data_IF_179595190459
#
_entry.id   IF_179595190459
#
_cell.length_a   1.000
_cell.length_b   1.000
_cell.length_c   1.000
_cell.angle_alpha   90.00
_cell.angle_beta   90.00
_cell.angle_gamma   90.00
#
_symmetry.space_group_name_H-M   'P 1'
#
loop_
_entity.id
_entity.type
_entity.pdbx_description
1 polymer ?
#
# COMPACT_ATOMS: atom_id res chain seq x y z
N UNK A 1 3.59 17.65 91.04
CA UNK A 1 2.77 16.27 91.59
C UNK A 1 2.45 15.99 89.78
N UNK A 2 2.56 15.13 89.79
CA UNK A 2 2.25 14.06 88.77
C UNK A 2 1.49 14.64 86.92
N UNK A 3 2.34 14.48 86.14
CA UNK A 3 1.64 13.50 84.55
C UNK A 3 0.63 13.98 84.03
N UNK A 4 0.45 14.51 82.83
CA UNK A 4 -0.22 13.96 81.82
C UNK A 4 -0.14 15.04 80.45
N UNK A 5 -0.08 14.58 79.48
CA UNK A 5 -0.42 13.90 78.46
C UNK A 5 0.20 13.91 76.91
N UNK A 6 0.21 13.07 75.91
CA UNK A 6 0.35 13.00 74.31
C UNK A 6 -0.46 14.25 73.92
N UNK A 7 0.50 14.38 72.09
CA UNK A 7 1.42 13.78 71.15
C UNK A 7 1.53 14.57 70.03
N UNK A 8 2.47 14.54 69.56
CA UNK A 8 2.43 15.31 68.51
C UNK A 8 2.08 15.40 66.90
N UNK A 9 2.03 16.20 66.69
CA UNK A 9 1.96 16.27 64.77
C UNK A 9 2.57 17.36 64.15
N UNK A 10 3.85 16.62 63.51
CA UNK A 10 4.73 16.78 62.50
C UNK A 10 4.17 17.29 60.96
N UNK A 11 3.92 18.14 60.10
CA UNK A 11 3.59 18.84 58.84
C UNK A 11 4.82 17.80 58.28
N UNK A 12 4.47 17.39 57.09
CA UNK A 12 5.61 16.99 56.39
C UNK A 12 6.29 18.11 55.25
N UNK A 13 7.67 17.76 55.15
CA UNK A 13 8.44 19.07 54.05
C UNK A 13 7.78 19.11 52.90
N UNK A 14 7.85 19.97 52.17
CA UNK A 14 7.85 20.44 50.86
C UNK A 14 9.34 19.97 50.31
N UNK A 15 9.31 18.81 49.26
CA UNK A 15 10.69 18.94 48.25
C UNK A 15 10.07 18.95 46.67
N UNK A 16 10.58 20.51 46.56
CA UNK A 16 9.98 20.52 44.84
C UNK A 16 10.69 20.23 43.95
N UNK A 17 11.20 19.43 43.57
CA UNK A 17 12.33 18.80 42.51
C UNK A 17 11.45 19.39 41.28
N UNK A 18 12.40 20.06 40.87
CA UNK A 18 11.98 20.33 39.03
C UNK A 18 12.62 19.35 38.25
N UNK A 19 11.75 18.36 37.75
CA UNK A 19 11.95 17.84 36.74
C UNK A 19 12.22 18.83 35.85
N UNK A 20 13.30 19.16 35.16
CA UNK A 20 13.76 19.19 33.91
C UNK A 20 13.14 18.07 32.98
N UNK A 21 11.91 18.22 32.50
CA UNK A 21 11.62 17.31 31.37
C UNK A 21 12.60 17.55 30.18
N UNK A 22 13.48 16.46 29.55
CA UNK A 22 14.13 17.27 28.62
C UNK A 22 12.48 17.16 27.45
N UNK A 23 12.42 17.81 26.35
CA UNK A 23 11.09 17.94 25.79
C UNK A 23 11.57 17.25 24.92
N UNK A 24 11.27 15.83 24.70
CA UNK A 24 11.69 15.05 23.39
C UNK A 24 10.95 15.10 22.15
N UNK A 25 11.57 16.04 21.80
CA UNK A 25 10.78 16.53 20.43
C UNK A 25 10.73 14.74 19.87
N UNK A 26 9.32 14.53 19.33
CA UNK A 26 9.25 13.18 18.29
C UNK A 26 9.85 13.09 17.23
N UNK A 27 11.33 12.18 17.06
CA UNK A 27 12.20 12.18 15.46
C UNK A 27 11.10 10.41 15.27
N UNK A 28 10.12 11.45 14.89
CA UNK A 28 9.41 10.13 14.03
C UNK A 28 9.25 10.57 12.70
N UNK A 29 9.80 10.13 11.42
CA UNK A 29 10.03 10.71 9.97
C UNK A 29 11.35 10.52 9.42
N UNK A 30 12.51 10.13 9.95
CA UNK A 30 13.62 10.52 8.58
C UNK A 30 14.01 9.02 8.20
N UNK A 31 13.58 8.16 8.39
CA UNK A 31 13.64 6.65 8.01
C UNK A 31 12.37 6.21 7.13
N UNK A 32 11.21 6.79 6.90
CA UNK A 32 10.20 6.54 6.25
C UNK A 32 10.82 7.51 4.92
N UNK A 33 11.16 8.34 5.21
CA UNK A 33 11.70 9.18 3.75
C UNK A 33 12.48 8.54 3.36
N UNK A 34 13.50 8.60 4.05
CA UNK A 34 15.02 7.80 3.40
C UNK A 34 14.72 6.93 2.85
N UNK A 35 13.98 5.72 2.96
CA UNK A 35 13.62 4.32 2.54
C UNK A 35 12.15 4.46 1.31
N UNK A 36 11.86 5.56 1.71
CA UNK A 36 10.56 5.72 0.74
C UNK A 36 11.46 6.31 -0.48
N UNK A 37 12.23 7.50 -0.34
CA UNK A 37 12.76 7.87 -1.56
C UNK A 37 13.95 7.16 -2.42
N UNK A 38 14.63 5.94 -1.00
CA UNK A 38 15.50 4.76 -2.38
C UNK A 38 14.29 3.95 -2.95
N UNK A 39 13.20 3.74 -2.30
CA UNK A 39 12.34 2.91 -3.18
C UNK A 39 11.83 3.51 -4.53
N UNK A 40 10.90 4.89 -4.02
CA UNK A 40 11.03 5.54 -5.45
C UNK A 40 11.71 5.56 -6.37
N UNK A 41 13.12 5.88 -6.52
CA UNK A 41 14.20 5.94 -7.35
C UNK A 41 14.42 4.69 -8.13
N UNK A 42 14.73 4.32 -6.90
CA UNK A 42 14.95 2.43 -7.68
C UNK A 42 13.99 1.91 -8.69
N UNK A 43 12.62 2.40 -8.29
CA UNK A 43 11.24 2.08 -8.98
C UNK A 43 11.30 2.92 -10.54
N UNK A 44 11.81 4.03 -10.02
CA UNK A 44 11.34 4.91 -11.22
C UNK A 44 12.62 5.17 -11.83
N UNK A 45 14.13 4.99 -11.87
CA UNK A 45 15.35 4.92 -12.92
C UNK A 45 15.01 4.50 -14.04
N UNK A 46 14.30 3.41 -14.14
CA UNK A 46 14.29 2.87 -15.51
C UNK A 46 13.01 3.55 -16.56
N UNK A 47 11.84 4.52 -15.66
CA UNK A 47 11.09 5.03 -16.42
C UNK A 47 10.97 6.16 -16.75
N UNK A 48 12.37 7.01 -15.94
CA UNK A 48 12.86 8.21 -16.42
C UNK A 48 12.94 8.49 -17.89
N UNK A 49 12.47 9.17 -18.79
CA UNK A 49 12.70 9.39 -20.23
C UNK A 49 11.80 8.57 -21.17
N UNK A 50 11.19 7.63 -20.63
CA UNK A 50 10.30 6.70 -21.27
C UNK A 50 9.32 7.30 -21.64
N UNK A 51 8.42 7.07 -22.92
CA UNK A 51 7.17 7.11 -22.83
C UNK A 51 6.17 6.79 -21.39
N UNK A 52 4.82 7.30 -20.85
CA UNK A 52 4.24 7.24 -20.17
C UNK A 52 2.98 6.31 -20.63
N UNK A 53 2.39 5.52 -20.13
CA UNK A 53 1.32 4.33 -19.96
C UNK A 53 0.42 5.45 -20.77
N UNK A 54 -0.87 4.89 -21.63
CA UNK A 54 -1.88 5.02 -22.00
C UNK A 54 -2.67 5.00 -20.26
N UNK A 55 -3.70 5.76 -19.79
CA UNK A 55 -4.35 5.09 -19.00
C UNK A 55 -5.78 5.76 -19.00
N UNK A 56 -6.83 5.25 -18.67
CA UNK A 56 -7.84 5.78 -18.60
C UNK A 56 -8.46 5.65 -17.12
N UNK A 57 -8.33 6.84 -16.29
CA UNK A 57 -8.69 7.06 -15.05
C UNK A 57 -10.47 7.50 -14.72
N UNK A 58 -10.88 6.83 -13.80
CA UNK A 58 -12.15 6.97 -13.44
C UNK A 58 -12.14 7.87 -11.98
N UNK A 59 -12.48 9.38 -11.82
CA UNK A 59 -12.42 10.06 -10.90
C UNK A 59 -13.42 9.10 -9.95
N UNK A 60 -13.00 9.71 -8.50
CA UNK A 60 -14.10 9.54 -7.37
C UNK A 60 -15.08 10.52 -7.11
N UNK A 61 -15.47 11.46 -8.30
CA UNK A 61 -16.84 12.28 -8.80
C UNK A 61 -17.67 11.64 -10.73
N UNK A 62 -16.91 10.11 -10.92
CA UNK A 62 -17.53 9.43 -11.86
C UNK A 62 -16.65 10.09 -13.14
N UNK A 63 -15.94 11.22 -13.14
CA UNK A 63 -15.36 11.13 -14.36
C UNK A 63 -14.27 10.81 -14.89
N UNK A 64 -13.89 11.03 -16.53
CA UNK A 64 -13.17 9.95 -16.84
C UNK A 64 -11.98 11.12 -17.00
N UNK A 65 -10.61 10.47 -17.40
CA UNK A 65 -9.42 11.48 -17.41
C UNK A 65 -8.41 10.27 -18.57
N UNK A 66 -8.21 10.94 -19.61
CA UNK A 66 -7.79 10.37 -20.38
C UNK A 66 -6.14 10.68 -21.02
N UNK A 67 -5.22 10.43 -19.77
CA UNK A 67 -4.09 10.55 -19.83
C UNK A 67 -3.03 11.07 -21.32
N UNK A 68 -3.75 9.72 -21.99
CA UNK A 68 -3.00 9.86 -23.71
C UNK A 68 -3.58 11.47 -24.26
N UNK A 69 -4.63 11.54 -23.71
CA UNK A 69 -5.05 12.70 -24.47
C UNK A 69 -4.53 14.46 -23.72
N UNK A 70 -3.92 14.15 -22.78
CA UNK A 70 -3.33 15.02 -21.91
C UNK A 70 -2.18 15.93 -22.67
N UNK A 71 -1.14 14.53 -23.49
CA UNK A 71 0.13 14.52 -24.00
C UNK A 71 0.00 15.31 -24.85
N UNK A 72 0.86 16.29 -25.36
CA UNK A 72 0.61 17.78 -26.22
C UNK A 72 0.26 18.57 -25.99
N UNK A 73 -0.31 18.54 -24.71
CA UNK A 73 -1.23 19.84 -24.44
C UNK A 73 -0.80 20.22 -23.10
N UNK A 74 -0.48 19.35 -21.82
CA UNK A 74 0.05 19.82 -20.88
C UNK A 74 1.12 18.48 -19.98
N UNK A 75 1.91 19.16 -19.11
CA UNK A 75 2.70 18.35 -18.49
C UNK A 75 1.51 17.67 -17.45
N UNK A 76 1.46 16.04 -17.07
CA UNK A 76 0.85 15.96 -16.12
C UNK A 76 1.73 15.31 -14.85
N UNK A 77 1.34 15.55 -13.23
CA UNK A 77 1.82 15.49 -12.58
C UNK A 77 1.05 14.21 -11.79
N UNK A 78 1.13 13.33 -11.30
CA UNK A 78 0.64 11.87 -10.56
C UNK A 78 1.09 11.93 -9.23
N UNK A 79 0.18 11.95 -8.39
CA UNK A 79 0.71 11.48 -6.81
C UNK A 79 0.04 10.33 -6.47
N UNK A 80 0.69 9.35 -6.32
CA UNK A 80 0.26 8.08 -6.05
C UNK A 80 -0.07 8.46 -4.11
N UNK A 81 -1.06 7.82 -3.41
CA UNK A 81 -1.28 7.98 -2.36
C UNK A 81 -2.60 6.88 -1.74
N UNK A 82 -2.94 6.56 -0.34
CA UNK A 82 -3.38 6.18 0.25
C UNK A 82 -3.77 6.73 1.38
N UNK A 83 -5.66 6.73 1.72
CA UNK A 83 -5.73 7.51 2.92
C UNK A 83 -5.36 6.83 4.66
N UNK A 84 -4.89 5.84 4.43
CA UNK A 84 -4.33 5.16 5.50
C UNK A 84 -2.18 5.77 5.58
N UNK A 85 -2.02 6.07 4.41
CA UNK A 85 -0.70 6.33 3.74
C UNK A 85 0.00 7.94 5.19
N UNK A 86 0.33 7.73 6.10
CA UNK A 86 0.98 8.89 6.38
C UNK A 86 1.22 10.13 6.56
N UNK A 87 2.75 9.51 5.66
CA UNK A 87 3.58 10.75 5.04
C UNK A 87 2.64 11.34 3.37
N UNK A 88 1.67 10.73 2.68
CA UNK A 88 1.01 10.96 1.82
C UNK A 88 0.35 12.31 2.44
N UNK A 89 -0.53 11.78 3.57
CA UNK A 89 -0.96 13.17 3.86
C UNK A 89 -0.60 14.50 4.62
N UNK A 90 0.91 14.22 5.38
CA UNK A 90 2.15 15.49 5.50
C UNK A 90 2.02 16.23 4.24
N UNK A 91 2.57 15.21 3.25
CA UNK A 91 2.47 16.02 2.20
C UNK A 91 0.91 16.49 0.96
N UNK A 92 0.09 16.03 1.49
CA UNK A 92 -1.10 16.78 0.97
C UNK A 92 -1.46 18.51 0.66
N UNK A 93 -0.84 19.32 1.99
CA UNK A 93 -1.23 20.51 1.79
C UNK A 93 0.11 21.20 0.57
N UNK A 94 1.22 20.68 0.88
CA UNK A 94 2.23 20.79 -0.47
C UNK A 94 1.71 20.41 -1.71
N UNK A 95 0.71 19.56 -2.23
CA UNK A 95 0.36 18.93 -3.37
C UNK A 95 -0.70 20.12 -3.63
N UNK A 96 -1.07 20.20 -2.62
CA UNK A 96 -2.92 21.50 -2.83
C UNK A 96 -2.02 23.03 -2.89
N UNK A 97 -1.08 22.78 -3.13
CA UNK A 97 -0.66 24.38 -3.03
C UNK A 97 -0.04 24.05 -4.46
N UNK A 98 0.80 22.97 -4.97
CA UNK A 98 1.21 22.87 -6.28
C UNK A 98 0.14 23.51 -7.38
N UNK A 99 -1.35 22.21 -7.29
CA UNK A 99 -2.38 22.71 -7.64
C UNK A 99 -2.92 24.22 -7.72
N UNK A 100 -3.07 25.00 -6.90
CA UNK A 100 -3.18 25.80 -6.59
C UNK A 100 -2.15 26.78 -7.60
N UNK A 101 -0.73 27.02 -7.84
CA UNK A 101 0.38 27.11 -8.55
C UNK A 101 -0.07 27.13 -9.68
N UNK A 102 0.10 25.92 -10.10
CA UNK A 102 0.70 25.24 -11.17
C UNK A 102 -0.58 24.69 -11.96
N UNK A 103 -2.00 24.26 -11.91
CA UNK A 103 -2.85 23.81 -12.28
C UNK A 103 -3.39 24.22 -13.59
N UNK A 104 -3.08 25.54 -14.41
CA UNK A 104 -3.85 26.00 -14.72
C UNK A 104 -2.15 25.35 -16.30
N UNK A 105 -1.28 25.01 -15.62
CA UNK A 105 -0.02 24.77 -16.72
C UNK A 105 0.02 23.30 -16.99
N UNK A 106 0.23 22.76 -15.31
CA UNK A 106 0.23 20.96 -15.21
C UNK A 106 -1.39 20.77 -14.81
N UNK A 107 -1.63 19.46 -15.58
CA UNK A 107 -2.79 18.42 -14.78
C UNK A 107 -2.26 17.90 -13.74
N UNK A 108 -2.76 17.91 -12.87
CA UNK A 108 -2.25 17.64 -10.81
C UNK A 108 -3.41 16.96 -10.84
N UNK A 109 -3.15 15.40 -10.87
CA UNK A 109 -4.27 14.22 -10.21
C UNK A 109 -3.50 14.00 -9.17
N UNK A 110 -4.83 13.40 -7.95
CA UNK A 110 -4.07 12.97 -6.82
C UNK A 110 -4.91 11.14 -7.71
N UNK A 111 -4.23 10.32 -7.24
CA UNK A 111 -4.27 9.21 -7.84
C UNK A 111 -4.37 7.79 -6.68
N UNK A 112 -4.90 8.05 -5.93
CA UNK A 112 -5.77 6.72 -5.08
C UNK A 112 -5.54 5.47 -5.38
N UNK A 113 -4.50 4.76 -4.70
CA UNK A 113 -4.33 3.24 -5.08
C UNK A 113 -4.84 2.10 -5.16
N UNK A 114 -6.49 2.50 -4.54
CA UNK A 114 -7.52 1.77 -3.88
C UNK A 114 -6.95 0.43 -2.95
N UNK A 115 -5.69 0.52 -2.61
CA UNK A 115 -5.15 -0.77 -1.83
C UNK A 115 -5.81 -0.91 -0.66
N UNK A 116 -6.43 -1.29 -0.12
CA UNK A 116 -7.16 -1.22 1.18
C UNK A 116 -7.43 0.11 1.88
N UNK A 117 -8.51 0.65 0.15
CA UNK A 117 -8.70 1.70 0.77
C UNK A 117 -10.52 1.81 0.34
N UNK A 118 -11.61 3.18 0.49
CA UNK A 118 -12.56 3.19 0.54
C UNK A 118 -12.65 4.85 0.19
N UNK A 119 -13.92 4.58 -1.08
CA UNK A 119 -14.20 5.61 -1.45
C UNK A 119 -14.44 6.91 -0.49
N UNK A 120 -15.28 6.37 0.72
CA UNK A 120 -16.23 7.34 1.52
C UNK A 120 -14.73 7.69 2.90
N UNK A 121 -14.02 7.17 3.12
CA UNK A 121 -12.43 7.69 3.47
C UNK A 121 -12.15 8.69 2.44
N UNK A 122 -11.53 8.45 0.77
CA UNK A 122 -11.39 9.49 0.01
C UNK A 122 -11.92 10.32 0.10
N UNK A 123 -13.48 10.55 0.01
CA UNK A 123 -14.04 11.38 0.54
C UNK A 123 -14.35 12.48 1.10
N UNK A 124 -13.95 11.78 2.77
CA UNK A 124 -13.52 12.74 3.86
C UNK A 124 -12.51 13.36 4.02
N UNK A 125 -11.55 12.50 3.60
CA UNK A 125 -9.88 12.97 3.35
C UNK A 125 -9.88 14.58 2.57
N UNK A 126 -10.78 14.40 1.30
CA UNK A 126 -10.95 15.55 0.29
C UNK A 126 -11.39 16.65 0.80
N UNK A 127 -12.54 16.26 1.64
CA UNK A 127 -12.75 17.66 2.28
C UNK A 127 -12.25 18.14 3.56
N UNK A 128 -11.69 17.37 4.00
CA UNK A 128 -11.06 17.76 5.30
C UNK A 128 -9.66 18.72 5.30
N UNK A 129 -8.90 18.05 4.14
CA UNK A 129 -7.43 18.82 3.51
C UNK A 129 -8.00 19.79 2.66
N UNK A 130 -9.29 19.87 2.16
CA UNK A 130 -9.81 21.31 1.11
C UNK A 130 -9.00 20.48 -0.43
N UNK A 131 -8.85 19.84 -0.61
CA UNK A 131 -8.18 19.62 -1.84
C UNK A 131 -9.13 19.41 -3.30
N UNK A 132 -8.67 20.35 -4.08
CA UNK A 132 -9.26 20.84 -5.03
C UNK A 132 -8.95 20.15 -6.46
N UNK A 133 -7.48 18.86 -6.71
CA UNK A 133 -7.26 18.88 -7.86
C UNK A 133 -8.48 17.17 -7.72
N UNK A 134 -7.82 16.94 -9.06
CA UNK A 134 -9.25 15.50 -9.70
C UNK A 134 -8.34 14.16 -8.69
N UNK A 135 -9.05 13.57 -8.02
CA UNK A 135 -8.92 12.57 -7.52
C UNK A 135 -9.29 11.11 -7.83
N UNK A 136 -8.44 9.98 -8.38
CA UNK A 136 -8.66 9.19 -9.47
C UNK A 136 -8.46 7.95 -8.80
N UNK A 137 -9.62 6.62 -8.38
CA UNK A 137 -9.19 5.47 -7.46
C UNK A 137 -8.80 4.83 -9.00
N UNK A 138 -7.16 4.30 -8.75
CA UNK A 138 -6.28 3.37 -9.48
C UNK A 138 -7.15 1.65 -9.17
N UNK A 139 -7.43 1.10 -10.18
CA UNK A 139 -7.83 -0.40 -9.83
C UNK A 139 -6.59 -1.13 -9.75
N UNK A 140 -5.33 -0.73 -9.92
CA UNK A 140 -4.21 -1.56 -9.72
C UNK A 140 -3.34 -1.19 -11.07
N UNK A 141 -4.03 -0.43 -12.67
CA UNK A 141 -3.25 -1.16 -13.65
C UNK A 141 -2.53 -0.01 -13.97
N UNK A 142 -2.11 1.31 -13.52
CA UNK A 142 -1.67 2.25 -13.61
C UNK A 142 -0.76 2.14 -13.03
N UNK A 143 -0.56 1.94 -11.25
CA UNK A 143 0.24 2.01 -10.17
C UNK A 143 1.23 0.62 -10.86
N UNK A 144 0.55 -0.78 -11.49
CA UNK A 144 1.77 -1.43 -12.16
C UNK A 144 2.65 -0.85 -13.38
N UNK A 145 1.64 -0.29 -13.97
CA UNK A 145 2.86 0.29 -15.28
C UNK A 145 3.59 1.63 -15.00
N UNK A 146 3.20 2.17 -13.71
CA UNK A 146 4.31 3.31 -13.32
C UNK A 146 5.64 2.65 -12.17
N UNK A 147 5.05 1.07 -12.37
CA UNK A 147 6.18 0.45 -11.10
C UNK A 147 6.43 0.82 -9.69
N UNK A 148 4.93 0.99 -9.36
CA UNK A 148 4.65 1.53 -7.93
C UNK A 148 5.16 0.78 -6.77
N UNK A 149 6.35 1.20 -5.94
CA UNK A 149 6.47 0.42 -4.75
C UNK A 149 6.37 1.63 -3.73
N UNK A 150 5.99 2.25 -3.32
CA UNK A 150 6.14 3.07 -2.27
C UNK A 150 4.41 4.56 -2.40
N UNK A 151 4.41 4.46 -1.25
CA UNK A 151 3.00 5.58 -1.09
C UNK A 151 4.09 6.71 -0.49
N UNK A 152 3.48 8.09 -0.70
CA UNK A 152 3.60 8.44 -1.78
C UNK A 152 4.61 8.04 -2.75
N UNK A 153 4.48 8.04 -4.10
CA UNK A 153 5.64 8.40 -5.39
C UNK A 153 4.55 9.62 -6.27
N UNK A 154 5.47 10.09 -6.73
CA UNK A 154 5.60 11.82 -7.60
C UNK A 154 5.47 10.85 -8.43
N UNK A 155 4.99 11.19 -9.99
CA UNK A 155 5.40 10.80 -11.12
C UNK A 155 5.03 12.07 -11.70
N UNK A 156 6.24 13.03 -12.40
CA UNK A 156 5.98 13.65 -13.17
C UNK A 156 6.22 13.17 -14.85
N UNK A 157 4.96 13.61 -15.35
CA UNK A 157 5.44 13.45 -17.59
C UNK A 157 5.14 14.74 -18.11
N UNK A 158 5.98 14.51 -18.77
CA UNK A 158 6.47 16.02 -19.62
C UNK A 158 5.56 16.28 -20.55
N UNK A 159 5.31 17.59 -21.32
CA UNK A 159 3.77 17.68 -22.32
C UNK A 159 4.36 16.80 -23.15
N UNK A 160 5.73 16.23 -23.52
CA UNK A 160 5.76 15.19 -24.55
C UNK A 160 5.39 13.62 -24.19
N UNK A 161 4.49 13.20 -23.33
CA UNK A 161 4.36 12.14 -23.14
C UNK A 161 5.28 11.12 -22.16
N UNK A 162 6.71 11.62 -21.96
CA UNK A 162 7.61 10.81 -21.24
C UNK A 162 7.79 11.43 -19.75
N UNK A 163 8.36 10.29 -19.18
CA UNK A 163 8.49 10.91 -17.40
C UNK A 163 9.39 11.73 -17.40
N UNK A 164 9.39 12.82 -16.81
CA UNK A 164 10.44 13.40 -16.13
C UNK A 164 11.27 13.43 -14.89
N UNK A 165 10.00 12.71 -13.73
CA UNK A 165 10.79 12.03 -12.04
C UNK A 165 9.80 11.41 -11.87
N UNK A 166 10.19 10.75 -10.95
CA UNK A 166 9.65 9.57 -10.27
C UNK A 166 10.51 10.11 -8.80
N UNK A 167 9.75 9.82 -7.39
CA UNK A 167 10.07 9.98 -6.21
C UNK A 167 9.29 10.15 -5.51
N UNK A 168 9.59 10.31 -3.76
CA UNK A 168 9.02 10.16 -2.84
C UNK A 168 8.74 11.14 -2.10
N UNK A 169 9.41 11.92 -1.92
CA UNK A 169 9.54 13.35 -1.67
C UNK A 169 9.09 14.40 -2.29
N UNK A 170 8.27 15.59 -1.43
CA UNK A 170 7.96 17.23 -1.75
C UNK A 170 8.99 17.62 -1.38
N UNK A 171 9.85 18.13 -2.49
CA UNK A 171 11.70 18.32 -2.08
C UNK A 171 11.99 19.44 -3.13
N UNK A 172 12.89 20.32 -3.15
CA UNK A 172 13.74 20.84 -4.50
C UNK A 172 14.25 19.84 -5.63
N UNK A 173 13.91 18.68 -6.36
CA UNK A 173 14.32 18.15 -6.72
C UNK A 173 12.73 17.77 -7.77
N UNK A 174 11.91 17.79 -6.76
CA UNK A 174 10.46 18.12 -7.63
C UNK A 174 9.96 18.79 -7.55
N UNK A 175 10.35 20.05 -7.37
CA UNK A 175 10.00 21.50 -7.50
C UNK A 175 10.97 21.84 -9.11
N UNK A 176 11.99 21.71 -9.01
CA UNK A 176 12.41 22.10 -10.06
C UNK A 176 11.91 20.97 -11.43
N UNK A 177 11.89 20.09 -11.12
CA UNK A 177 11.40 19.40 -12.25
C UNK A 177 10.04 19.83 -13.01
N UNK A 178 9.11 20.39 -12.18
CA UNK A 178 7.85 20.91 -11.80
C UNK A 178 7.91 22.15 -12.79
N UNK A 179 8.79 23.01 -12.70
CA UNK A 179 9.61 24.50 -13.27
C UNK A 179 10.06 23.78 -14.96
N UNK A 180 10.57 23.00 -14.85
CA UNK A 180 11.50 22.72 -16.06
C UNK A 180 10.36 22.01 -16.85
N UNK A 181 9.06 20.97 -16.96
CA UNK A 181 8.23 20.70 -17.16
C UNK A 181 7.05 21.82 -17.94
N UNK A 182 7.11 23.23 -16.84
CA UNK A 182 5.94 24.16 -17.36
C UNK A 182 6.74 24.86 -18.63
N UNK A 183 8.22 25.23 -18.63
CA UNK A 183 8.91 25.32 -19.32
C UNK A 183 9.28 24.87 -20.30
N UNK A 184 8.93 23.70 -20.89
CA UNK A 184 8.78 22.51 -22.02
C UNK A 184 8.40 23.49 -23.30
N UNK A 185 8.96 23.03 -24.15
CA UNK A 185 8.69 23.35 -25.42
C UNK A 185 7.80 22.65 -25.92
N UNK A 186 7.30 23.03 -27.70
CA UNK A 186 6.55 21.55 -28.07
C UNK A 186 7.52 20.56 -28.61
N UNK A 187 7.38 19.00 -28.07
CA UNK A 187 8.09 18.00 -28.55
C UNK A 187 7.17 16.82 -29.50
N UNK A 188 8.15 16.34 -30.25
CA UNK A 188 6.60 15.37 -30.66
C UNK A 188 6.78 14.02 -28.83
N UNK A 189 4.97 14.23 -29.21
CA UNK A 189 4.30 13.25 -28.49
C UNK A 189 4.60 12.04 -28.42
N UNK A 190 5.03 11.33 -27.21
CA UNK A 190 5.65 9.95 -27.48
C UNK A 190 4.62 9.16 -25.82
N UNK A 191 4.37 8.21 -26.37
CA UNK A 191 2.95 7.29 -25.79
C UNK A 191 3.30 5.72 -25.72
N UNK A 192 3.27 5.07 -24.47
CA UNK A 192 3.53 3.71 -24.31
C UNK A 192 2.85 2.78 -24.72
N UNK A 193 2.08 1.39 -24.52
CA UNK A 193 1.27 0.77 -24.87
C UNK A 193 0.13 1.15 -23.55
N UNK A 194 -1.33 0.68 -24.20
CA UNK A 194 -2.20 0.98 -23.04
C UNK A 194 -1.87 0.17 -21.77
N UNK A 195 -2.01 0.83 -20.89
CA UNK A 195 -1.99 -0.13 -19.18
C UNK A 195 -3.58 -0.75 -19.41
N UNK A 196 -3.61 -1.38 -19.20
CA UNK A 196 -4.94 -3.04 -19.24
C UNK A 196 -5.11 -3.62 -18.00
N UNK A 197 -6.59 -3.13 -17.41
CA UNK A 197 -6.76 -4.61 -16.21
C UNK A 197 -6.49 -5.69 -16.74
N UNK A 198 -6.14 -6.21 -16.17
CA UNK A 198 -5.86 -7.82 -16.00
C UNK A 198 -7.10 -8.42 -15.68
N UNK A 199 -7.83 -9.78 -16.23
CA UNK A 199 -9.07 -10.68 -16.01
C UNK A 199 -8.45 -10.63 -14.53
N UNK A 200 -9.61 -11.08 -13.60
CA UNK A 200 -9.61 -11.27 -12.30
C UNK A 200 -10.43 -13.00 -12.16
N UNK A 201 -9.85 -13.75 -10.81
CA UNK A 201 -10.66 -15.26 -11.24
C UNK A 201 -11.38 -14.72 -9.92
N UNK A 202 -12.60 -14.90 -10.27
CA UNK A 202 -13.76 -15.38 -9.30
C UNK A 202 -13.64 -16.45 -8.58
N UNK A 203 -15.06 -16.85 -7.47
CA UNK A 203 -15.38 -17.81 -7.24
C UNK A 203 -16.01 -19.13 -8.25
N UNK A 204 -15.20 -19.96 -8.66
CA UNK A 204 -15.91 -20.98 -9.58
C UNK A 204 -14.76 -21.56 -10.09
N UNK A 205 -13.93 -20.30 -10.93
CA UNK A 205 -12.98 -20.07 -11.95
C UNK A 205 -11.82 -21.43 -11.52
N UNK A 206 -11.24 -21.86 -12.50
CA UNK A 206 -10.20 -22.59 -12.59
C UNK A 206 -8.87 -21.78 -12.89
N UNK A 207 -7.62 -21.71 -12.19
CA UNK A 207 -6.81 -20.99 -11.59
C UNK A 207 -5.60 -22.02 -12.27
N UNK A 208 -5.07 -21.81 -14.01
CA UNK A 208 -4.09 -22.59 -14.45
C UNK A 208 -3.51 -21.84 -14.92
N UNK A 209 -1.85 -22.56 -14.87
CA UNK A 209 -0.59 -21.88 -15.47
C UNK A 209 -0.16 -20.52 -14.53
N UNK A 210 -0.42 -20.45 -13.16
CA UNK A 210 0.35 -19.79 -12.36
C UNK A 210 1.26 -20.25 -11.65
N UNK A 211 2.28 -19.98 -11.34
CA UNK A 211 3.48 -20.55 -10.62
C UNK A 211 4.21 -19.38 -9.40
N UNK A 212 3.81 -19.52 -8.33
CA UNK A 212 4.30 -18.29 -7.26
C UNK A 212 5.88 -18.75 -6.40
N UNK A 213 6.84 -17.91 -6.69
CA UNK A 213 8.40 -18.23 -6.39
C UNK A 213 8.29 -17.60 -4.97
N UNK A 214 8.44 -18.75 -4.22
CA UNK A 214 9.38 -18.76 -2.81
C UNK A 214 10.19 -18.13 -2.02
N UNK A 215 9.73 -17.30 -1.38
CA UNK A 215 11.43 -16.77 -0.57
C UNK A 215 12.73 -18.06 -0.53
N UNK A 216 12.29 -19.25 0.00
CA UNK A 216 12.90 -19.89 -0.02
C UNK A 216 13.30 -20.83 -1.41
N UNK A 217 13.40 -20.34 -2.00
CA UNK A 217 13.80 -20.73 -3.65
C UNK A 217 13.27 -21.49 -4.22
N UNK A 218 11.78 -22.24 -3.57
CA UNK A 218 10.83 -23.45 -4.19
C UNK A 218 9.99 -22.42 -4.59
N UNK A 219 9.22 -23.16 -5.58
CA UNK A 219 7.86 -22.90 -6.61
C UNK A 219 6.60 -23.74 -5.72
N UNK A 220 5.31 -22.78 -5.41
CA UNK A 220 4.31 -23.27 -5.68
C UNK A 220 3.67 -23.27 -6.91
N UNK A 221 3.74 -24.47 -7.76
CA UNK A 221 2.70 -24.29 -8.92
C UNK A 221 1.20 -25.14 -8.95
N UNK A 222 0.89 -24.15 -9.67
CA UNK A 222 -0.88 -23.97 -9.77
C UNK A 222 -1.47 -25.70 -10.79
N UNK A 223 -0.80 -25.76 -11.66
CA UNK A 223 -1.22 -26.32 -12.75
C UNK A 223 -0.76 -27.90 -12.29
N UNK A 224 -0.06 -28.02 -11.44
CA UNK A 224 0.48 -29.48 -10.95
C UNK A 224 -0.59 -30.14 -10.02
N UNK A 225 -1.45 -28.88 -9.30
CA UNK A 225 -2.38 -29.61 -8.27
C UNK A 225 -3.08 -30.34 -7.60
N UNK A 226 -2.36 -31.25 -6.59
CA UNK A 226 -3.44 -32.24 -6.50
C UNK A 226 -4.04 -32.41 -4.87
N UNK A 227 -3.99 -31.22 -4.40
CA UNK A 227 -4.27 -30.85 -3.00
C UNK A 227 -5.29 -29.11 -3.19
N UNK A 228 -5.98 -29.38 -1.97
CA UNK A 228 -6.65 -28.07 -1.74
C UNK A 228 -5.41 -26.47 -1.35
N UNK A 229 -5.62 -25.79 -1.49
CA UNK A 229 -4.49 -24.32 -1.08
C UNK A 229 -5.30 -23.62 -0.25
N UNK A 230 -4.53 -22.50 0.20
CA UNK A 230 -4.61 -21.37 1.13
C UNK A 230 -3.71 -20.55 1.10
N UNK A 231 -3.93 -19.00 0.15
CA UNK A 231 -2.93 -18.30 -0.50
C UNK A 231 -3.82 -17.26 0.41
N UNK A 232 -2.87 -16.55 1.35
CA UNK A 232 -2.76 -15.12 2.36
C UNK A 232 -2.06 -13.88 2.01
N UNK A 233 -3.17 -13.62 1.42
CA UNK A 233 -2.67 -12.02 0.17
C UNK A 233 -2.60 -10.99 1.65
N UNK A 234 -1.18 -10.66 2.47
CA UNK A 234 -0.97 -9.50 3.13
C UNK A 234 0.15 -8.31 2.70
N UNK A 235 0.37 -7.62 3.70
CA UNK A 235 1.32 -6.78 3.71
C UNK A 235 2.08 -6.87 5.17
N UNK A 236 3.45 -6.99 4.99
CA UNK A 236 4.17 -7.11 6.82
C UNK A 236 3.80 -5.94 8.18
N UNK A 237 4.02 -4.99 7.28
CA UNK A 237 3.57 -3.34 7.66
C UNK A 237 1.55 -3.66 8.27
N UNK A 238 1.37 -4.06 8.04
CA UNK A 238 -0.41 -4.04 8.00
C UNK A 238 -0.59 -4.07 9.63
N UNK A 239 0.01 -4.97 10.70
CA UNK A 239 -0.19 -5.35 11.87
C UNK A 239 0.39 -3.89 12.70
N UNK A 240 1.48 -3.31 12.26
CA UNK A 240 1.95 -2.19 12.88
C UNK A 240 1.77 -0.69 12.99
N UNK A 241 1.87 -0.73 11.42
CA UNK A 241 1.62 0.74 10.95
C UNK A 241 0.09 1.29 10.71
N UNK A 242 -0.66 0.24 10.81
CA UNK A 242 -2.11 0.27 10.71
C UNK A 242 -2.86 0.44 11.75
N UNK A 243 -2.02 -0.06 13.18
CA UNK A 243 -3.09 0.06 15.04
C UNK A 243 -3.54 1.08 14.92
N UNK A 244 -2.80 2.48 14.58
CA UNK A 244 -3.34 3.70 15.21
C UNK A 244 -4.68 4.63 13.69
N UNK A 245 -3.83 4.34 12.47
CA UNK A 245 -4.93 4.86 11.55
C UNK A 245 -6.18 4.02 11.51
N UNK A 246 -6.13 2.55 11.91
CA UNK A 246 -6.95 1.01 10.79
C UNK A 246 -6.90 0.03 12.00
N UNK A 247 -7.13 0.39 13.18
CA UNK A 247 -6.99 -0.61 14.20
C UNK A 247 -7.87 -1.92 13.87
N UNK A 248 -9.13 -1.77 12.73
CA UNK A 248 -10.00 -2.99 12.76
C UNK A 248 -8.51 -4.10 11.61
N UNK A 249 -8.48 -3.23 10.66
CA UNK A 249 -7.39 -3.47 9.46
C UNK A 249 -6.34 -4.02 10.10
N UNK A 250 -5.80 -3.88 11.04
CA UNK A 250 -4.33 -4.22 11.71
C UNK A 250 -4.46 -5.66 12.55
N UNK A 251 -5.65 -5.47 13.12
CA UNK A 251 -5.85 -6.86 13.84
C UNK A 251 -6.79 -7.95 13.15
N UNK A 252 -7.21 -7.51 11.96
CA UNK A 252 -7.61 -8.59 10.86
C UNK A 252 -6.63 -9.37 10.49
N UNK A 253 -5.41 -8.44 9.70
CA UNK A 253 -3.80 -8.81 9.62
C UNK A 253 -2.85 -9.54 10.43
N UNK A 254 -3.40 -9.18 11.92
CA UNK A 254 -2.81 -10.42 13.30
C UNK A 254 -3.42 -11.65 12.89
N UNK A 255 -4.83 -11.34 13.24
CA UNK A 255 -5.96 -12.71 13.58
C UNK A 255 -5.43 -13.40 12.31
N UNK A 256 -5.32 -13.35 11.06
CA UNK A 256 -5.07 -13.65 9.61
C UNK A 256 -4.10 -14.98 9.91
N UNK A 257 -2.70 -14.07 10.00
CA UNK A 257 -1.71 -14.75 10.33
C UNK A 257 -1.65 -15.68 11.59
N UNK A 258 -2.22 -15.25 12.76
CA UNK A 258 -2.16 -16.22 13.55
C UNK A 258 -3.09 -17.47 13.35
N UNK A 259 -4.71 -17.65 12.74
CA UNK A 259 -5.00 -18.34 12.34
C UNK A 259 -4.90 -18.93 11.44
N UNK A 260 -4.03 -18.86 10.44
CA UNK A 260 -3.14 -19.79 9.26
C UNK A 260 -1.80 -20.84 10.10
N UNK A 261 -1.44 -19.92 10.81
CA UNK A 261 -0.53 -20.57 11.36
C UNK A 261 -1.03 -21.84 12.27
N UNK A 262 -2.25 -21.87 13.29
CA UNK A 262 -2.52 -22.85 13.90
C UNK A 262 -3.48 -23.67 13.01
N UNK A 263 -3.92 -22.98 11.90
CA UNK A 263 -4.69 -23.95 11.16
C UNK A 263 -4.02 -25.53 10.24
N UNK A 264 -2.51 -24.68 9.86
CA UNK A 264 -1.66 -25.41 9.52
C UNK A 264 -1.07 -26.80 10.16
N UNK A 265 -1.44 -26.46 11.50
CA UNK A 265 -0.69 -27.31 12.61
C UNK A 265 -1.91 -28.68 12.73
N UNK A 266 -3.20 -28.56 12.16
CA UNK A 266 -4.45 -29.33 12.43
C UNK A 266 -4.01 -30.27 11.03
N UNK A 267 -4.55 -31.71 11.11
CA UNK A 267 -4.98 -33.01 10.07
C UNK A 267 -5.03 -32.22 9.07
N UNK A 268 -6.16 -31.55 8.94
CA UNK A 268 -6.66 -31.00 7.62
C UNK A 268 -6.28 -29.77 7.16
N UNK A 269 -5.57 -28.93 7.80
CA UNK A 269 -4.09 -27.85 7.13
C UNK A 269 -3.31 -28.68 6.80
N UNK A 270 -2.53 -29.79 7.28
CA UNK A 270 -1.69 -30.06 6.59
C UNK A 270 -1.79 -31.43 4.97
N UNK A 271 -2.99 -31.39 5.14
CA UNK A 271 -3.59 -31.46 3.57
C UNK A 271 -3.81 -30.31 2.67
N UNK A 272 -3.72 -29.21 3.08
CA UNK A 272 -3.74 -28.19 2.09
C UNK A 272 -2.30 -27.59 1.94
N UNK A 273 -1.85 -26.64 0.56
CA UNK A 273 -0.82 -26.26 0.22
C UNK A 273 -0.76 -24.83 0.89
N UNK A 274 -0.43 -24.41 1.60
CA UNK A 274 -0.37 -22.86 2.48
C UNK A 274 0.06 -22.05 1.37
N UNK A 275 0.42 -20.70 1.11
CA UNK A 275 1.40 -19.85 1.21
C UNK A 275 0.95 -18.27 1.52
N UNK A 276 1.71 -17.41 2.33
CA UNK A 276 1.56 -16.02 2.31
C UNK A 276 1.76 -15.42 1.16
N UNK A 277 1.18 -14.41 0.31
CA UNK A 277 1.73 -13.40 -0.66
C UNK A 277 2.10 -12.13 -0.08
N UNK A 278 2.49 -11.64 0.20
CA UNK A 278 3.10 -10.38 0.36
C UNK A 278 2.90 -9.50 -0.76
N UNK A 279 1.98 -7.86 -0.55
CA UNK A 279 2.48 -7.00 -1.61
C UNK A 279 3.65 -6.34 -1.51
N UNK A 280 3.68 -6.26 -2.75
CA UNK A 280 5.42 -5.22 -3.25
C UNK A 280 5.51 -3.67 -2.31
N UNK A 281 4.29 -3.52 -2.52
CA UNK A 281 3.58 -1.85 -1.71
C UNK A 281 4.47 -1.45 -0.42
N UNK A 282 5.67 -1.17 -0.16
CA UNK A 282 6.61 -0.88 1.13
C UNK A 282 7.41 -1.83 1.95
N UNK A 283 7.46 -3.21 0.78
CA UNK A 283 8.13 -4.24 1.25
C UNK A 283 9.21 -4.50 0.47
N UNK A 284 10.22 -5.49 0.65
CA UNK A 284 11.38 -6.10 0.21
C UNK A 284 11.80 -7.63 0.24
N UNK A 285 11.67 -8.64 0.04
CA UNK A 285 12.38 -9.71 0.31
C UNK A 285 12.81 -9.73 2.07
N UNK A 286 14.04 -8.54 2.04
CA UNK A 286 14.66 -8.54 3.51
C UNK A 286 13.63 -8.55 4.58
N UNK A 287 12.56 -7.52 4.30
CA UNK A 287 11.23 -6.93 5.40
C UNK A 287 10.61 -8.24 5.17
N UNK A 288 10.40 -9.14 4.07
CA UNK A 288 9.29 -10.30 4.58
C UNK A 288 10.49 -10.93 5.40
N UNK A 289 11.19 -12.00 5.52
CA UNK A 289 12.13 -12.55 5.90
C UNK A 289 12.06 -12.30 7.07
N UNK A 290 12.53 -10.76 7.56
CA UNK A 290 12.24 -10.12 8.75
C UNK A 290 10.98 -10.75 10.20
N UNK A 291 9.81 -10.15 9.00
CA UNK A 291 8.44 -10.21 9.57
C UNK A 291 8.34 -11.77 9.67
N UNK A 292 8.45 -12.62 9.26
CA UNK A 292 8.56 -14.28 9.30
C UNK A 292 9.35 -14.57 10.63
N UNK A 293 10.54 -14.37 10.96
CA UNK A 293 10.87 -14.72 12.02
C UNK A 293 11.03 -13.78 12.98
N UNK A 294 10.12 -12.76 13.10
CA UNK A 294 9.46 -11.90 14.40
C UNK A 294 8.44 -12.21 14.54
N UNK A 295 7.66 -12.63 13.70
CA UNK A 295 6.40 -13.58 14.37
C UNK A 295 6.54 -15.02 14.15
N UNK A 296 7.13 -15.43 14.17
CA UNK A 296 7.54 -16.74 14.28
C UNK A 296 6.63 -17.56 13.26
N UNK A 297 6.00 -16.72 12.14
CA UNK A 297 4.95 -17.49 11.65
C UNK A 297 5.72 -19.18 10.48
N UNK A 298 5.47 -19.93 10.67
CA UNK A 298 5.21 -21.18 9.75
C UNK A 298 4.99 -21.45 8.10
N UNK A 299 4.06 -20.11 8.09
CA UNK A 299 3.93 -19.49 6.51
C UNK A 299 4.78 -19.71 5.33
N UNK A 300 4.89 -20.42 4.21
CA UNK A 300 5.47 -20.49 3.06
C UNK A 300 5.29 -19.19 2.37
N UNK A 301 6.56 -18.12 2.67
CA UNK A 301 6.55 -16.81 2.11
C UNK A 301 6.64 -16.49 0.52
N UNK A 302 6.43 -15.67 0.05
CA UNK A 302 6.79 -15.15 -1.60
C UNK A 302 6.28 -13.65 -1.41
N UNK A 303 7.13 -13.19 -2.11
CA UNK A 303 6.71 -11.05 -2.47
C UNK A 303 6.39 -11.18 -3.88
N UNK A 304 5.15 -10.72 -3.77
CA UNK A 304 4.43 -10.55 -5.08
C UNK A 304 5.05 -8.68 -5.30
N UNK A 305 5.87 -8.20 -5.86
CA UNK A 305 6.54 -7.35 -5.76
C UNK A 305 6.05 -6.23 -6.67
N UNK A 306 5.26 -6.72 -8.04
CA UNK A 306 3.94 -5.94 -9.14
C UNK A 306 2.48 -6.06 -8.39
N UNK A 307 2.07 -6.69 -7.31
CA UNK A 307 0.97 -6.73 -6.76
C UNK A 307 -0.06 -7.61 -8.29
N UNK A 308 1.17 -8.25 -9.32
CA UNK A 308 -0.19 -9.11 -10.27
C UNK A 308 -0.86 -10.24 -9.62
N UNK A 309 -0.78 -10.53 -8.51
CA UNK A 309 -1.24 -12.32 -7.91
C UNK A 309 -2.39 -11.01 -7.19
N UNK A 310 -2.26 -9.88 -6.54
CA UNK A 310 -3.20 -9.23 -6.20
C UNK A 310 -4.59 -8.91 -7.38
N UNK A 311 -4.13 -8.47 -7.92
CA UNK A 311 -4.80 -8.40 -9.29
C UNK A 311 -5.58 -9.47 -10.21
N UNK A 312 -4.42 -10.51 -10.11
CA UNK A 312 -5.21 -11.45 -10.75
C UNK A 312 -6.50 -12.02 -10.00
N UNK A 313 -6.48 -12.24 -8.54
CA UNK A 313 -7.60 -12.25 -7.74
C UNK A 313 -8.37 -11.66 -7.30
N UNK A 314 -8.35 -10.55 -7.69
CA UNK A 314 -9.52 -9.37 -7.63
C UNK A 314 -9.09 -8.74 -6.01
N UNK A 315 -8.01 -9.31 -5.19
CA UNK A 315 -7.68 -8.71 -4.07
C UNK A 315 -7.20 -7.61 -3.80
N UNK A 316 -8.10 -6.67 -3.25
CA UNK A 316 -7.32 -4.82 -2.85
C UNK A 316 -7.43 -4.52 -1.68
N UNK A 317 -8.11 -5.58 -0.26
CA UNK A 317 -8.03 -5.26 0.68
C UNK A 317 -7.57 -6.25 1.47
N UNK A 318 -6.45 -5.82 2.29
CA UNK A 318 -5.57 -6.80 3.16
C UNK A 318 -5.97 -6.85 4.55
N UNK A 319 -5.91 -7.69 5.15
CA UNK A 319 -5.65 -9.35 4.78
C UNK A 319 -6.84 -10.02 3.91
N UNK A 320 -6.46 -10.46 2.95
CA UNK A 320 -7.37 -11.33 2.31
C UNK A 320 -6.92 -12.84 2.52
N UNK A 321 -7.44 -13.72 2.11
CA UNK A 321 -7.53 -15.27 2.06
C UNK A 321 -8.26 -15.53 0.54
N UNK A 322 -7.87 -16.61 0.15
CA UNK A 322 -8.37 -17.25 -1.25
C UNK A 322 -8.08 -18.78 -1.18
N UNK A 323 -9.04 -19.39 -0.91
CA UNK A 323 -8.98 -21.31 -0.97
C UNK A 323 -9.51 -21.81 -2.63
N UNK A 324 -8.48 -22.48 -2.73
CA UNK A 324 -8.56 -23.22 -3.62
C UNK A 324 -8.91 -24.81 -3.42
N UNK A 325 -9.87 -25.43 -3.90
CA UNK A 325 -9.95 -26.73 -3.91
C UNK A 325 -9.03 -27.75 -4.62
N UNK A 326 -9.10 -28.75 -4.59
CA UNK A 326 -7.52 -30.03 -5.26
C UNK A 326 -7.55 -29.69 -6.75
N UNK A 327 -8.40 -29.59 -7.45
CA UNK A 327 -8.88 -29.19 -9.38
C UNK A 327 -8.41 -27.65 -9.37
N UNK A 328 -7.93 -26.83 -8.47
CA UNK A 328 -7.37 -25.10 -8.77
C UNK A 328 -8.65 -24.42 -8.63
N UNK A 329 -9.83 -24.82 -8.49
CA UNK A 329 -10.90 -24.08 -8.35
C UNK A 329 -10.92 -23.20 -7.42
N UNK A 330 -11.36 -21.74 -7.08
CA UNK A 330 -11.53 -20.52 -6.20
C UNK A 330 -12.95 -20.74 -5.89
N UNK A 331 -12.46 -21.23 -4.35
CA UNK A 331 -14.24 -21.86 -3.28
C UNK A 331 -14.41 -20.91 -2.81
N UNK A 332 -13.19 -19.89 -1.99
CA UNK A 332 -13.48 -18.77 -1.31
C UNK A 332 -12.49 -17.62 -1.76
N UNK A 333 -13.30 -16.25 -1.49
CA UNK A 333 -11.86 -15.05 -1.19
C UNK A 333 -12.89 -14.03 -0.17
N UNK A 334 -11.85 -14.56 0.74
CA UNK A 334 -12.30 -13.75 2.29
C UNK A 334 -11.61 -12.65 2.50
N UNK A 335 -12.36 -11.82 2.87
CA UNK A 335 -12.17 -9.80 3.03
C UNK A 335 -11.44 -10.35 4.42
N UNK A 336 -11.01 -9.23 4.98
CA UNK A 336 -11.11 -8.57 6.49
C UNK A 336 -11.70 -8.55 7.27
N UNK A 337 -12.98 -8.38 6.65
CA UNK A 337 -14.01 -7.59 7.31
C UNK A 337 -14.83 -9.45 7.85
N UNK A 338 -14.55 -10.41 7.29
CA UNK A 338 -14.97 -11.81 7.37
C UNK A 338 -14.05 -12.65 8.71
N UNK A 339 -14.77 -13.19 9.49
CA UNK A 339 -14.11 -14.08 10.54
C UNK A 339 -13.99 -15.53 10.34
N UNK A 340 -14.59 -16.04 9.63
CA UNK A 340 -14.63 -17.56 9.34
C UNK A 340 -13.65 -18.52 8.46
N UNK A 341 -12.50 -18.09 8.47
CA UNK A 341 -11.49 -18.78 7.82
C UNK A 341 -11.54 -19.91 8.25
N UNK A 342 -11.52 -20.54 9.44
CA UNK A 342 -11.62 -21.72 9.86
C UNK A 342 -12.38 -22.54 9.66
N UNK A 343 -14.02 -21.90 9.82
CA UNK A 343 -14.55 -22.93 9.32
C UNK A 343 -14.48 -22.81 7.12
N UNK A 344 -14.45 -21.87 6.38
CA UNK A 344 -14.19 -21.98 5.26
C UNK A 344 -13.12 -22.98 4.82
N UNK A 345 -12.12 -22.76 5.34
CA UNK A 345 -10.97 -23.87 5.66
C UNK A 345 -11.44 -25.40 6.17
N UNK A 346 -12.37 -25.53 7.06
CA UNK A 346 -12.42 -26.97 7.42
C UNK A 346 -13.72 -26.99 6.09
N UNK A 347 -14.26 -26.72 5.54
CA UNK A 347 -15.01 -27.11 4.52
C UNK A 347 -14.35 -27.39 3.09
N UNK A 348 -13.01 -27.04 3.29
CA UNK A 348 -12.38 -27.49 1.44
C UNK A 348 -12.33 -29.23 1.26
N UNK A 349 -12.38 -29.57 0.32
CA UNK A 349 -12.65 -30.91 0.34
C UNK A 349 -11.39 -31.21 -0.66
#
# INVERSE_FOLDING_TARGET
>A
MRLSSLSPLLKPFASLLLLLGTAQFIHADDSYDAEGDRRAKSAGSSLIGQPAPAAKLTTLDGKQIDLAQLYGKKPVYLKFWATWCVPCRQQMPGFEAIQQKFGDQIEVIAVNTGFSDDADSIRAYRKDLGLTMPIAIDDGTLATALNLRVTPQHVLIGRDGRIMHVGHLDNQELHTALQQAVAEGKQPVAKAADATAAATFAVGDKVSDLGIPLLDGSKLDFAAAKKPRAIVFFAPWCESYLVESRPQTAKACQYVREEADKLMSTEQGKTIDWVGVSSGLWVSAADLLDYQKTTKSSLPLALNDDDSLFRAFGVRDIPSVVLLDSQSRVTHIIGPKDTNLADAVNSLK
#
